data_IF_527870836108
#
_entry.id   IF_527870836108
#
_cell.length_a   1.000
_cell.length_b   1.000
_cell.length_c   1.000
_cell.angle_alpha   90.00
_cell.angle_beta   90.00
_cell.angle_gamma   90.00
#
_symmetry.space_group_name_H-M   'P 1'
#
loop_
_entity.id
_entity.type
_entity.pdbx_description
1 polymer ?
#
# COMPACT_ATOMS: atom_id res chain seq x y z
N UNK A 1 9.04 18.91 5.44
CA UNK A 1 8.02 18.47 4.88
C UNK A 1 8.82 18.14 3.31
N UNK A 2 8.45 16.77 3.09
CA UNK A 2 8.86 16.46 1.66
C UNK A 2 8.12 16.34 0.71
N UNK A 3 7.78 17.68 0.38
CA UNK A 3 6.58 17.95 -0.92
C UNK A 3 7.77 18.30 -2.31
N UNK A 4 7.43 17.41 -2.72
CA UNK A 4 7.67 16.82 -4.53
C UNK A 4 7.02 15.94 -5.06
N UNK A 5 6.08 16.23 -6.54
CA UNK A 5 5.43 15.47 -6.90
C UNK A 5 6.73 14.22 -7.32
N UNK A 6 6.60 13.52 -6.70
CA UNK A 6 6.74 11.58 -6.19
C UNK A 6 5.37 11.05 -7.09
N UNK A 7 6.19 10.56 -8.65
CA UNK A 7 4.84 9.84 -9.04
C UNK A 7 4.89 8.49 -8.38
N UNK A 8 3.48 7.89 -8.55
CA UNK A 8 3.22 6.63 -8.08
C UNK A 8 4.22 5.65 -8.50
N UNK A 9 5.13 5.51 -9.47
CA UNK A 9 6.23 4.43 -9.43
C UNK A 9 7.26 4.89 -8.63
N UNK A 10 7.94 6.40 -8.39
CA UNK A 10 9.00 6.38 -7.30
C UNK A 10 8.89 6.23 -6.04
N UNK A 11 7.22 5.95 -5.30
CA UNK A 11 6.89 5.92 -4.29
C UNK A 11 6.79 4.44 -4.50
N UNK A 12 6.27 3.35 -5.47
CA UNK A 12 6.53 1.67 -4.99
C UNK A 12 7.84 1.50 -5.30
N UNK A 13 9.02 1.93 -6.07
CA UNK A 13 10.28 1.85 -5.93
C UNK A 13 10.66 1.52 -4.19
N UNK A 14 10.46 2.98 -3.95
CA UNK A 14 10.80 3.39 -2.38
C UNK A 14 10.24 2.26 -1.34
N UNK A 15 8.59 2.26 -1.46
CA UNK A 15 7.60 1.25 -0.72
C UNK A 15 8.83 -0.26 -0.68
N UNK A 16 8.85 -1.10 -1.96
CA UNK A 16 9.41 -2.21 -1.90
C UNK A 16 11.28 -1.85 -1.32
N UNK A 17 11.79 -1.31 -1.53
CA UNK A 17 13.11 -1.09 -1.57
C UNK A 17 13.47 -1.02 0.25
N UNK A 18 12.69 -0.11 1.09
CA UNK A 18 12.13 -0.39 2.52
C UNK A 18 10.99 -1.38 3.04
N UNK A 19 10.93 -2.25 2.59
CA UNK A 19 9.88 -3.18 2.99
C UNK A 19 8.16 -3.00 3.46
N UNK A 20 8.07 -1.98 3.22
CA UNK A 20 6.57 -1.39 3.51
C UNK A 20 5.45 -1.55 2.41
N UNK A 21 4.34 -1.68 2.72
CA UNK A 21 3.42 -1.54 2.01
C UNK A 21 3.05 -0.17 1.59
N UNK A 22 3.08 -0.06 0.07
CA UNK A 22 2.11 1.25 -0.07
C UNK A 22 0.54 0.93 -0.64
N UNK A 23 -0.51 1.65 -0.47
CA UNK A 23 -1.28 1.90 -0.72
C UNK A 23 -1.80 3.66 -1.84
N UNK A 24 -1.98 2.77 -2.55
CA UNK A 24 -1.85 4.29 -3.83
C UNK A 24 -3.85 4.51 -4.35
N UNK A 25 -4.26 5.91 -4.45
CA UNK A 25 -5.93 6.07 -4.78
C UNK A 25 -5.62 7.26 -5.93
N UNK A 26 -6.33 6.80 -6.90
CA UNK A 26 -6.03 7.08 -7.93
C UNK A 26 -7.65 7.63 -8.20
N UNK A 27 -8.22 7.92 -9.55
CA UNK A 27 -9.49 7.87 -10.02
C UNK A 27 -10.14 6.85 -10.61
N UNK A 28 -9.33 5.80 -10.80
CA UNK A 28 -9.58 4.50 -11.34
C UNK A 28 -10.24 3.73 -9.19
N UNK A 29 -9.81 4.36 -8.33
CA UNK A 29 -10.16 2.98 -7.14
C UNK A 29 -11.80 3.51 -6.59
N UNK A 30 -12.06 2.48 -5.89
CA UNK A 30 -13.31 2.53 -6.17
C UNK A 30 -13.40 1.40 -4.10
N UNK A 31 -14.06 2.30 -3.42
CA UNK A 31 -14.74 1.70 -2.06
C UNK A 31 -14.18 0.22 -1.37
N UNK A 32 -15.30 -0.52 -2.35
CA UNK A 32 -14.91 -1.66 -2.45
C UNK A 32 -13.93 -2.64 -2.27
N UNK A 33 -13.23 -2.33 -3.56
CA UNK A 33 -11.90 -2.48 -4.16
C UNK A 33 -10.47 -2.21 -3.09
N UNK A 34 -11.08 -1.16 -2.64
CA UNK A 34 -9.79 -0.60 -1.88
C UNK A 34 -10.16 -1.45 0.02
N UNK A 35 -11.10 -1.38 0.61
CA UNK A 35 -11.56 -2.15 1.62
C UNK A 35 -11.65 -3.79 1.11
N UNK A 36 -11.34 -4.25 0.39
CA UNK A 36 -10.73 -5.61 -0.27
C UNK A 36 -9.57 -5.84 -0.05
N UNK A 37 -8.67 -5.45 -0.49
CA UNK A 37 -6.98 -5.28 -0.66
C UNK A 37 -6.84 -4.67 0.69
N UNK A 38 -7.42 -3.99 1.32
CA UNK A 38 -7.12 -3.60 2.69
C UNK A 38 -6.89 -4.77 3.96
N UNK A 39 -7.77 -5.51 3.69
CA UNK A 39 -8.14 -6.77 4.46
C UNK A 39 -7.28 -8.21 4.11
N UNK A 40 -6.93 -8.09 3.33
CA UNK A 40 -5.73 -8.98 2.58
C UNK A 40 -4.62 -8.90 3.16
N UNK A 41 -4.38 -7.50 3.11
CA UNK A 41 -2.78 -7.07 4.03
C UNK A 41 -3.07 -7.61 5.30
N UNK A 42 -4.14 -6.91 6.53
CA UNK A 42 -4.18 -7.27 7.56
C UNK A 42 -4.12 -8.80 7.53
N UNK A 43 -4.85 -9.78 6.65
CA UNK A 43 -4.50 -11.18 7.05
C UNK A 43 -3.03 -11.69 6.89
N UNK A 44 -2.33 -10.79 6.09
CA UNK A 44 -0.97 -11.34 5.78
C UNK A 44 -0.31 -10.85 7.18
N UNK A 45 -0.11 -9.28 7.58
CA UNK A 45 0.20 -9.54 8.78
C UNK A 45 0.09 -10.18 10.11
N UNK A 46 -1.30 -10.32 9.80
CA UNK A 46 -2.24 -11.52 11.49
C UNK A 46 -1.44 -12.55 10.84
N UNK A 47 -1.25 -13.24 9.47
CA UNK A 47 -0.22 -14.76 9.43
C UNK A 47 0.97 -14.79 9.84
N UNK A 48 1.41 -13.37 9.38
CA UNK A 48 3.19 -13.26 9.30
C UNK A 48 3.49 -13.29 11.13
N UNK A 49 2.52 -12.34 12.20
CA UNK A 49 2.34 -12.28 13.55
C UNK A 49 2.54 -13.70 14.28
N UNK A 50 2.42 -14.52 13.54
CA UNK A 50 2.72 -15.92 14.90
C UNK A 50 0.98 -16.08 15.46
N UNK A 51 1.08 -17.44 16.03
CA UNK A 51 0.31 -17.32 17.54
C UNK A 51 1.30 -16.87 18.28
#
# INVERSE_FOLDING_TARGET
MLSAQAGTEELRDVAEMVGIELVVIDEATTIPALRDHLRWGAAYHRLAAGP
#
